data_IF_203485804101
#
_entry.id   IF_203485804101
#
_cell.length_a   1.000
_cell.length_b   1.000
_cell.length_c   1.000
_cell.angle_alpha   90.00
_cell.angle_beta   90.00
_cell.angle_gamma   90.00
#
_symmetry.space_group_name_H-M   'P 1'
#
loop_
_entity.id
_entity.type
_entity.pdbx_description
1 polymer ?
#
# COMPACT_ATOMS: atom_id res chain seq x y z
N UNK A 1 -9.28 -24.16 -19.53
CA UNK A 1 -9.64 -23.13 -20.02
C UNK A 1 -9.74 -22.29 -18.17
N UNK A 2 -10.83 -22.65 -17.49
CA UNK A 2 -11.19 -22.50 -16.42
C UNK A 2 -9.89 -22.37 -15.37
N UNK A 3 -9.30 -22.59 -15.30
CA UNK A 3 -8.16 -22.50 -14.38
C UNK A 3 -7.08 -21.54 -14.35
N UNK A 4 -7.08 -20.76 -15.81
CA UNK A 4 -6.26 -20.00 -16.61
C UNK A 4 -7.27 -18.60 -16.29
N UNK A 5 -8.33 -18.92 -16.09
CA UNK A 5 -9.21 -17.48 -15.59
C UNK A 5 -9.00 -17.35 -14.37
N UNK A 6 -9.18 -18.29 -13.34
CA UNK A 6 -9.00 -18.27 -12.26
C UNK A 6 -7.75 -17.12 -11.55
N UNK A 7 -6.40 -17.76 -12.76
CA UNK A 7 -5.14 -17.18 -12.37
C UNK A 7 -4.55 -16.01 -12.76
N UNK A 8 -5.74 -15.37 -13.71
CA UNK A 8 -5.65 -14.35 -13.82
C UNK A 8 -6.44 -13.33 -12.79
N UNK A 9 -7.53 -13.76 -12.85
CA UNK A 9 -8.62 -12.77 -11.24
C UNK A 9 -7.79 -12.74 -10.50
N UNK A 10 -7.38 -13.78 -9.78
CA UNK A 10 -6.01 -13.42 -8.68
C UNK A 10 -4.97 -13.07 -8.79
N UNK A 11 -4.61 -12.66 -9.82
CA UNK A 11 -3.36 -12.23 -10.31
C UNK A 11 -3.63 -10.58 -10.29
N UNK A 12 -4.67 -10.24 -11.00
CA UNK A 12 -5.33 -8.49 -11.25
C UNK A 12 -5.64 -8.02 -9.51
N UNK A 13 -6.16 -8.89 -8.76
CA UNK A 13 -6.31 -8.68 -7.48
C UNK A 13 -5.16 -8.01 -6.41
N UNK A 14 -3.78 -8.99 -6.52
CA UNK A 14 -2.96 -8.69 -6.02
C UNK A 14 -2.35 -7.63 -6.59
N UNK A 15 -1.89 -7.51 -8.07
CA UNK A 15 -1.59 -6.13 -8.39
C UNK A 15 -1.83 -5.08 -8.41
N UNK A 16 -3.17 -5.45 -8.21
CA UNK A 16 -4.07 -4.02 -7.72
C UNK A 16 -3.95 -3.18 -6.37
N UNK A 17 -3.89 -4.41 -5.49
CA UNK A 17 -3.30 -4.08 -3.88
C UNK A 17 -1.69 -3.56 -3.94
N UNK A 18 -1.11 -4.25 -4.70
CA UNK A 18 0.19 -3.83 -4.58
C UNK A 18 0.06 -2.46 -5.41
N UNK A 19 -0.42 -1.90 -6.68
CA UNK A 19 -0.11 -0.98 -7.09
C UNK A 19 -0.67 0.55 -6.02
N UNK A 20 -2.45 0.14 -5.52
CA UNK A 20 -2.34 0.82 -4.27
C UNK A 20 -1.72 1.36 -3.03
N UNK A 21 -0.91 0.56 -2.88
CA UNK A 21 0.27 0.34 -1.86
C UNK A 21 1.39 1.49 -2.75
N UNK A 22 1.48 1.25 -3.73
CA UNK A 22 2.66 1.84 -4.13
C UNK A 22 2.53 3.20 -4.42
N UNK A 23 0.84 3.46 -5.07
CA UNK A 23 0.72 4.88 -5.25
C UNK A 23 0.82 5.98 -3.90
N UNK A 24 0.34 5.23 -2.78
CA UNK A 24 0.57 5.72 -1.61
C UNK A 24 1.61 6.32 -0.90
N UNK A 25 2.37 5.43 -1.24
CA UNK A 25 3.55 5.08 -0.81
C UNK A 25 4.43 6.34 -1.63
N UNK A 26 4.18 6.65 -2.88
CA UNK A 26 4.93 7.19 -3.71
C UNK A 26 4.31 8.91 -3.93
N UNK A 27 3.24 8.96 -3.36
CA UNK A 27 2.25 10.77 -2.92
C UNK A 27 2.88 11.46 -1.38
N UNK A 28 3.78 10.40 -0.61
CA UNK A 28 4.42 11.03 0.62
C UNK A 28 3.60 9.88 1.96
N UNK A 29 3.02 9.32 1.82
CA UNK A 29 2.64 8.42 2.56
C UNK A 29 3.05 7.14 2.94
N UNK A 30 4.52 7.08 3.33
CA UNK A 30 5.39 6.34 3.79
C UNK A 30 5.04 5.05 4.15
N UNK A 31 3.58 4.95 5.39
CA UNK A 31 2.88 4.02 5.90
C UNK A 31 1.61 4.07 5.38
N UNK A 32 1.04 3.14 5.02
CA UNK A 32 -0.69 3.04 4.79
C UNK A 32 -1.23 3.06 5.89
N UNK A 33 -2.25 3.61 6.23
CA UNK A 33 -2.91 3.65 8.18
C UNK A 33 -2.36 4.37 8.99
N UNK A 34 -1.49 5.07 8.40
CA UNK A 34 -0.74 6.39 9.09
C UNK A 34 -1.89 7.60 9.03
N UNK A 35 -2.53 7.92 9.80
CA UNK A 35 -3.31 9.11 10.30
C UNK A 35 -2.61 10.74 10.38
N UNK A 36 -1.09 10.20 10.33
CA UNK A 36 0.27 11.21 10.55
C UNK A 36 1.07 11.36 9.33
N UNK A 37 0.85 10.06 8.12
CA UNK A 37 1.51 10.21 7.91
C UNK A 37 2.21 11.49 7.05
N UNK A 38 1.83 12.69 7.29
CA UNK A 38 1.63 13.57 5.90
C UNK A 38 2.80 14.71 6.35
N UNK A 39 3.04 14.57 8.29
CA UNK A 39 4.18 15.14 8.75
C UNK A 39 5.44 14.44 8.67
N UNK A 40 6.23 14.65 8.14
CA UNK A 40 7.93 15.05 8.21
C UNK A 40 9.03 13.31 8.65
N UNK A 41 9.78 13.50 7.98
CA UNK A 41 10.73 12.50 7.99
C UNK A 41 10.81 11.18 7.36
N UNK A 42 11.95 10.75 7.25
CA UNK A 42 12.20 9.47 6.16
C UNK A 42 11.83 8.07 6.90
N UNK A 43 11.72 7.88 7.99
CA UNK A 43 11.07 6.92 8.80
C UNK A 43 9.97 6.98 9.58
N UNK A 44 9.14 5.93 9.31
CA UNK A 44 8.19 5.40 9.66
C UNK A 44 7.63 4.94 11.27
N UNK A 45 8.21 5.86 12.01
CA UNK A 45 8.15 5.72 13.25
C UNK A 45 6.77 6.47 14.06
N UNK A 46 5.51 5.45 14.36
CA UNK A 46 4.62 5.82 15.14
C UNK A 46 4.86 5.87 16.41
N UNK A 47 5.77 6.60 17.01
CA UNK A 47 5.89 7.68 18.00
C UNK A 47 4.70 7.71 18.93
N UNK A 48 4.21 7.04 19.50
CA UNK A 48 3.29 7.44 20.15
C UNK A 48 3.56 8.12 21.45
N UNK A 49 3.41 9.95 21.61
CA UNK A 49 4.15 10.44 22.99
C UNK A 49 3.35 12.01 22.32
N UNK A 50 2.03 11.72 22.85
CA UNK A 50 1.93 12.38 23.76
C UNK A 50 -0.43 12.55 23.39
#
# INVERSE_FOLDING_TARGET
>A
MTNLIVLIIILTIVIAAIAKIVIEKRKGAKCVGCPYSQTGSSSCGCNGSK
#
